data_IF_763283431393
#
_entry.id   IF_763283431393
#
_cell.length_a   1.000
_cell.length_b   1.000
_cell.length_c   1.000
_cell.angle_alpha   90.00
_cell.angle_beta   90.00
_cell.angle_gamma   90.00
#
_symmetry.space_group_name_H-M   'P 1'
#
loop_
_entity.id
_entity.type
_entity.pdbx_description
1 polymer ?
#
# COMPACT_ATOMS: atom_id res chain seq x y z
N UNK A 1 -6.89 -16.13 -0.77
CA UNK A 1 -6.95 -15.12 -1.93
C UNK A 1 -5.76 -14.34 -2.06
N UNK A 2 -5.16 -14.28 -3.48
CA UNK A 2 -3.86 -13.19 -3.33
C UNK A 2 -4.63 -11.97 -3.64
N UNK A 3 -3.79 -10.41 -2.78
CA UNK A 3 -4.37 -9.43 -2.51
C UNK A 3 -3.81 -8.59 -3.96
N UNK A 4 -4.78 -7.92 -4.64
CA UNK A 4 -4.13 -7.28 -6.30
C UNK A 4 -3.14 -5.98 -5.62
N UNK A 5 -2.74 -5.45 -6.77
CA UNK A 5 -1.67 -4.60 -6.19
C UNK A 5 -3.08 -3.35 -6.09
N UNK A 6 -4.22 -2.64 -6.57
CA UNK A 6 -5.08 -1.75 -6.25
C UNK A 6 -5.37 -2.39 -4.78
N UNK A 7 -5.69 -3.32 -4.50
CA UNK A 7 -6.33 -3.76 -2.92
C UNK A 7 -5.19 -3.15 -1.87
N UNK A 8 -3.91 -3.42 -2.44
CA UNK A 8 -2.55 -3.09 -1.74
C UNK A 8 -2.56 -1.51 -1.10
N UNK A 9 -2.86 -1.46 -2.36
CA UNK A 9 -2.91 0.40 -2.28
C UNK A 9 -3.82 1.13 -1.28
N UNK A 10 -4.95 0.40 -1.72
CA UNK A 10 -6.14 1.07 -1.14
C UNK A 10 -6.36 0.84 0.80
N UNK A 11 -5.51 -0.25 1.01
CA UNK A 11 -4.78 -0.76 2.50
C UNK A 11 -3.81 0.25 2.99
N UNK A 12 -2.57 0.44 2.13
CA UNK A 12 -1.75 1.65 2.52
C UNK A 12 -2.50 3.03 2.64
N UNK A 13 -3.60 3.78 2.09
CA UNK A 13 -4.33 4.58 2.21
C UNK A 13 -5.01 4.83 3.22
N UNK A 14 -6.11 3.68 3.46
CA UNK A 14 -6.99 3.71 4.63
C UNK A 14 -6.28 3.80 5.94
N UNK A 15 -4.39 2.51 5.99
CA UNK A 15 -4.05 2.66 7.33
C UNK A 15 -3.62 4.48 7.26
N UNK A 16 -3.76 5.00 6.23
CA UNK A 16 -2.65 6.48 6.65
C UNK A 16 -4.04 7.80 6.72
N UNK A 17 -4.99 7.10 7.08
CA UNK A 17 -6.74 8.11 7.09
C UNK A 17 -6.39 8.73 5.95
N UNK A 18 -6.04 8.21 5.04
CA UNK A 18 -6.31 9.82 3.87
C UNK A 18 -7.00 9.24 2.72
N UNK A 19 -7.50 10.74 2.11
CA UNK A 19 -8.54 10.49 1.09
C UNK A 19 -7.37 10.25 -0.06
N UNK A 20 -8.52 9.91 -0.77
CA UNK A 20 -7.42 9.35 -2.62
C UNK A 20 -7.33 10.60 -3.29
N UNK A 21 -8.01 12.13 -2.89
CA UNK A 21 -7.14 13.06 -3.43
C UNK A 21 -6.16 14.10 -2.69
N UNK A 22 -6.00 13.74 -0.94
CA UNK A 22 -4.74 13.79 -0.26
C UNK A 22 -3.47 13.10 -0.34
N UNK A 23 -3.79 11.46 -0.91
CA UNK A 23 -2.84 11.03 -1.46
C UNK A 23 -2.00 11.28 -2.38
N UNK A 24 -3.17 11.53 -3.51
CA UNK A 24 -2.43 12.21 -4.95
C UNK A 24 -1.98 13.54 -5.11
N UNK A 25 -2.38 14.35 -4.01
CA UNK A 25 -1.70 15.52 -3.98
C UNK A 25 -0.10 15.60 -3.11
N UNK A 26 -0.16 14.76 -2.24
CA UNK A 26 0.90 14.52 -1.12
C UNK A 26 2.10 13.81 -1.99
N UNK A 27 1.87 13.15 -3.48
CA UNK A 27 2.27 12.54 -3.86
C UNK A 27 2.80 12.92 -5.07
N UNK A 28 1.85 13.84 -5.37
CA UNK A 28 2.25 14.41 -7.23
C UNK A 28 1.54 13.57 -8.15
N UNK A 29 0.55 12.84 -7.77
CA UNK A 29 -0.07 11.53 -9.12
C UNK A 29 -1.49 12.33 -8.82
N UNK A 30 -1.48 12.55 -10.22
CA UNK A 30 -2.80 12.51 -11.00
C UNK A 30 -4.26 11.72 -9.94
N UNK A 31 -4.80 12.09 -9.62
CA UNK A 31 -6.20 11.52 -8.81
C UNK A 31 -7.01 10.38 -9.51
N UNK A 32 -7.15 10.71 -11.50
CA UNK A 32 -7.44 9.47 -12.19
C UNK A 32 -6.69 8.86 -12.55
N UNK A 33 -5.34 9.04 -12.42
CA UNK A 33 -4.88 7.49 -12.72
C UNK A 33 -3.89 6.85 -11.31
N UNK A 34 -4.03 7.31 -9.94
CA UNK A 34 -4.35 6.75 -8.93
C UNK A 34 -5.42 6.05 -8.36
N UNK A 35 -6.86 6.92 -8.44
CA UNK A 35 -7.85 6.20 -8.95
C UNK A 35 -7.93 4.59 -9.85
N UNK A 36 -7.25 4.79 -11.19
CA UNK A 36 -7.24 3.63 -11.69
C UNK A 36 -6.36 1.81 -11.29
N UNK A 37 -5.33 2.89 -10.45
CA UNK A 37 -4.24 1.93 -9.93
C UNK A 37 -5.09 0.95 -8.50
N UNK A 38 -6.14 2.13 -7.88
CA UNK A 38 -6.63 1.50 -6.74
C UNK A 38 -8.23 0.60 -7.27
N UNK A 39 -8.21 0.49 -8.19
CA UNK A 39 -9.25 -0.03 -8.96
C UNK A 39 -8.93 -1.14 -10.14
N UNK A 40 -7.70 -1.55 -10.16
CA UNK A 40 -7.06 -2.56 -11.09
C UNK A 40 -6.93 -2.35 -12.13
N UNK A 41 -7.81 -1.03 -12.84
CA UNK A 41 -8.01 -0.29 -14.35
C UNK A 41 -6.77 -0.21 -14.69
N UNK A 42 -5.93 0.21 -13.88
CA UNK A 42 -4.60 0.56 -14.28
C UNK A 42 -3.31 0.01 -13.55
N UNK A 43 -2.44 -0.42 -13.83
CA UNK A 43 -0.91 -1.13 -13.80
C UNK A 43 -0.22 0.45 -13.51
N UNK A 44 0.32 -0.32 -11.70
CA UNK A 44 1.10 1.20 -11.12
C UNK A 44 2.26 1.15 -12.32
N UNK A 45 2.61 2.63 -12.67
CA UNK A 45 4.31 2.13 -13.42
C UNK A 45 5.19 2.91 -12.32
N UNK A 46 6.66 2.46 -12.51
CA UNK A 46 8.10 2.44 -11.86
C UNK A 46 7.83 3.85 -11.16
N UNK A 47 7.65 4.93 -12.00
CA UNK A 47 7.94 6.45 -11.75
C UNK A 47 6.85 6.52 -10.53
N UNK A 48 5.45 6.34 -10.59
CA UNK A 48 4.62 6.50 -9.43
C UNK A 48 4.67 5.26 -8.22
N UNK A 49 5.45 4.45 -8.60
CA UNK A 49 5.76 3.83 -7.12
C UNK A 49 6.82 4.67 -6.59
N UNK A 50 8.03 5.18 -7.40
CA UNK A 50 8.98 5.53 -6.57
C UNK A 50 8.74 7.42 -6.13
N UNK A 51 7.31 7.88 -7.01
CA UNK A 51 6.95 9.41 -6.12
C UNK A 51 6.08 8.78 -5.18
N UNK A 52 5.19 7.67 -4.92
CA UNK A 52 4.58 7.46 -3.42
C UNK A 52 5.15 6.76 -2.56
N UNK A 53 6.63 5.74 -2.47
CA UNK A 53 7.13 5.09 -1.66
C UNK A 53 8.79 5.93 -1.33
N UNK A 54 8.60 7.29 -2.36
CA UNK A 54 9.90 8.07 -1.93
C UNK A 54 9.42 9.19 -0.73
N UNK A 55 8.22 9.40 -0.82
CA UNK A 55 7.63 10.11 0.37
C UNK A 55 7.68 9.14 1.94
N UNK A 56 8.15 9.94 2.86
CA UNK A 56 8.93 9.02 4.09
C UNK A 56 7.71 8.57 5.05
N UNK A 57 6.38 9.28 4.40
CA UNK A 57 4.78 8.85 5.12
C UNK A 57 4.20 7.05 4.80
N UNK A 58 5.28 6.65 3.51
CA UNK A 58 4.89 5.72 2.45
C UNK A 58 5.84 4.91 2.70
N UNK A 59 7.00 5.44 2.86
CA UNK A 59 8.21 4.11 2.88
C UNK A 59 8.21 2.76 3.51
N UNK A 60 7.75 3.24 4.76
CA UNK A 60 7.52 2.00 5.29
C UNK A 60 6.85 0.65 4.89
N UNK A 61 5.88 1.42 4.00
CA UNK A 61 4.61 -0.08 3.16
C UNK A 61 5.55 -0.45 1.94
N UNK A 62 6.91 -0.29 0.98
CA UNK A 62 7.31 -0.49 0.25
C UNK A 62 7.54 -2.09 -0.02
N UNK A 63 8.42 -2.56 1.17
CA UNK A 63 8.86 -3.99 1.54
C UNK A 63 7.43 -4.68 1.42
N UNK A 64 5.87 -4.08 1.78
CA UNK A 64 5.12 -4.76 2.13
C UNK A 64 4.37 -5.23 0.74
N UNK A 65 4.25 -4.13 -0.06
CA UNK A 65 3.76 -3.70 -1.16
C UNK A 65 4.30 -4.98 -2.35
N UNK A 66 5.71 -4.96 -2.34
CA UNK A 66 6.73 -5.10 -3.55
C UNK A 66 7.31 -6.71 -3.50
N UNK A 67 7.35 -7.16 -2.37
CA UNK A 67 7.86 -8.61 -1.64
C UNK A 67 6.72 -9.30 -0.63
N UNK A 68 5.49 -8.83 -0.03
CA UNK A 68 4.76 -8.87 0.62
C UNK A 68 5.46 -9.92 1.86
N UNK A 69 6.43 -8.97 2.60
CA UNK A 69 7.26 -8.89 3.58
C UNK A 69 7.12 -7.72 4.61
N UNK A 70 7.50 -7.95 5.77
CA UNK A 70 7.17 -6.83 6.60
C UNK A 70 8.36 -7.63 7.68
N UNK A 71 9.31 -5.98 8.04
CA UNK A 71 10.75 -5.75 8.66
C UNK A 71 10.36 -4.60 10.16
N UNK A 72 9.41 -5.35 11.24
CA UNK A 72 9.19 -4.70 11.78
C UNK A 72 10.64 -3.68 12.84
N UNK A 73 11.65 -4.70 12.94
CA UNK A 73 13.22 -4.33 13.12
C UNK A 73 13.37 -3.15 12.45
N UNK A 74 13.41 -2.89 11.16
CA UNK A 74 13.31 -1.55 10.09
C UNK A 74 12.26 -0.41 9.95
N UNK A 75 11.11 -0.83 10.90
CA UNK A 75 10.51 0.00 10.41
C UNK A 75 9.14 -0.28 9.15
N UNK A 76 9.61 -1.57 8.60
CA UNK A 76 8.58 -1.27 7.32
C UNK A 76 7.68 -2.62 8.09
N UNK A 77 6.06 -1.69 8.12
CA UNK A 77 4.89 -2.61 8.42
C UNK A 77 3.83 -2.66 7.69
N UNK A 78 3.18 -3.84 8.05
CA UNK A 78 2.38 -3.70 6.85
C UNK A 78 1.11 -2.63 7.17
N UNK A 79 0.29 -2.64 6.78
CA UNK A 79 -1.10 -1.86 6.84
C UNK A 79 -2.07 -2.25 7.67
N UNK A 80 -2.14 -1.42 9.09
CA UNK A 80 -2.54 -2.64 10.14
C UNK A 80 -4.02 -3.01 9.56
N UNK A 81 -4.75 -2.22 8.72
CA UNK A 81 -5.54 -3.06 8.29
C UNK A 81 -5.68 -4.51 6.94
N UNK A 82 -4.11 -4.80 6.93
CA UNK A 82 -3.93 -5.67 5.76
C UNK A 82 -4.41 -6.90 7.02
N UNK A 83 -3.87 -6.91 8.24
CA UNK A 83 -3.81 -7.90 9.61
C UNK A 83 -5.19 -8.31 9.73
N UNK A 84 -6.30 -7.53 9.37
CA UNK A 84 -7.54 -8.50 9.55
C UNK A 84 -8.08 -9.06 8.54
N UNK A 85 -7.24 -9.09 7.28
CA UNK A 85 -7.06 -10.17 6.53
C UNK A 85 -6.42 -11.63 6.72
N UNK A 86 -5.68 -11.41 7.71
CA UNK A 86 -4.52 -13.07 8.45
C UNK A 86 -4.99 -13.61 9.77
N UNK A 87 -6.25 -12.94 9.69
CA UNK A 87 -7.33 -13.98 10.59
C UNK A 87 -7.28 -15.57 10.29
N UNK A 88 -6.08 -15.99 9.48
CA UNK A 88 -5.92 -17.86 9.95
C UNK A 88 -4.76 -18.32 10.66
N UNK A 89 -4.99 -17.65 11.86
CA UNK A 89 -3.96 -18.34 12.76
C UNK A 89 -3.83 -19.33 12.51
N UNK A 90 -2.59 -20.00 12.03
CA UNK A 90 -1.85 -21.17 11.95
C UNK A 90 -0.83 -21.13 13.23
N UNK A 91 -1.53 -21.71 14.88
CA UNK A 91 -0.57 -22.01 16.00
C UNK A 91 -0.38 -23.02 16.04
N UNK A 92 1.09 -23.33 15.88
CA UNK A 92 1.51 -24.57 16.12
C UNK A 92 0.94 -25.48 17.61
N UNK A 93 0.39 -25.97 17.27
CA UNK A 93 0.36 -27.08 19.35
C UNK A 93 0.86 -28.44 18.61
#
# INVERSE_FOLDING_TARGET
MSITQGEKLRLIRFSEQLNKKELSDLVDINYTTYHGYENDKSRMTLDSAVKIFGHPRFSKYQDWFLYDRTDPAKGQIAPALAHSMQDETTSPR
#
